data_IF_158543681910
#
_entry.id   IF_158543681910
#
_cell.length_a   1.000
_cell.length_b   1.000
_cell.length_c   1.000
_cell.angle_alpha   90.00
_cell.angle_beta   90.00
_cell.angle_gamma   90.00
#
_symmetry.space_group_name_H-M   'P 1'
#
loop_
_entity.id
_entity.type
_entity.pdbx_description
1 polymer ?
#
# COMPACT_ATOMS: atom_id res chain seq x y z
N UNK A 1 -15.60 10.39 -7.95
CA UNK A 1 -16.56 9.46 -7.28
C UNK A 1 -16.47 9.07 -5.69
N UNK A 2 -17.31 9.50 -5.03
CA UNK A 2 -17.34 9.02 -3.82
C UNK A 2 -17.10 7.30 -3.75
N UNK A 3 -15.97 7.03 -3.89
CA UNK A 3 -15.66 5.29 -3.78
C UNK A 3 -16.12 4.63 -2.50
N UNK A 4 -16.63 5.37 -0.96
CA UNK A 4 -16.59 4.53 -0.31
C UNK A 4 -17.98 4.12 -0.38
N UNK A 5 -17.94 2.37 -0.59
CA UNK A 5 -19.69 2.05 -0.86
C UNK A 5 -19.86 1.00 0.96
N UNK A 6 -19.73 1.55 1.44
CA UNK A 6 -19.21 1.10 2.83
C UNK A 6 -18.91 2.16 4.10
N UNK A 7 -20.55 2.15 5.07
CA UNK A 7 -19.95 3.26 5.97
C UNK A 7 -18.80 2.62 7.04
N UNK A 8 -18.77 1.32 6.74
CA UNK A 8 -17.35 0.78 8.01
C UNK A 8 -16.46 1.25 7.12
N UNK A 9 -15.99 1.34 6.09
CA UNK A 9 -14.88 1.76 5.22
C UNK A 9 -14.59 3.34 5.20
N UNK A 10 -15.79 4.18 5.51
CA UNK A 10 -16.10 5.34 5.60
C UNK A 10 -15.19 6.07 6.76
N UNK A 11 -15.90 5.36 8.13
CA UNK A 11 -15.33 5.65 9.44
C UNK A 11 -13.74 4.90 9.65
N UNK A 12 -13.40 3.78 8.85
CA UNK A 12 -12.36 3.61 8.98
C UNK A 12 -11.10 4.85 8.47
N UNK A 13 -11.35 5.31 7.03
CA UNK A 13 -10.80 6.37 6.44
C UNK A 13 -10.51 7.46 7.31
N UNK A 14 -11.77 7.71 7.63
CA UNK A 14 -11.98 9.04 8.70
C UNK A 14 -11.21 9.02 10.03
N UNK A 15 -11.51 7.85 11.07
CA UNK A 15 -10.84 7.60 12.24
C UNK A 15 -9.11 8.05 11.90
N UNK A 16 -9.01 7.21 10.73
CA UNK A 16 -7.41 7.19 10.33
C UNK A 16 -6.54 8.65 9.55
N UNK A 17 -7.02 9.03 9.23
CA UNK A 17 -7.16 10.28 8.99
C UNK A 17 -7.04 11.52 9.70
N UNK A 18 -8.12 11.03 10.77
CA UNK A 18 -7.67 12.21 12.20
C UNK A 18 -6.54 11.90 12.93
N UNK A 19 -6.54 10.50 13.10
CA UNK A 19 -5.24 10.52 13.85
C UNK A 19 -3.83 10.72 12.81
N UNK A 20 -4.04 10.12 11.88
CA UNK A 20 -2.47 10.81 11.30
C UNK A 20 -2.44 12.62 11.66
N UNK A 21 -3.74 13.03 11.04
CA UNK A 21 -3.61 14.11 11.47
C UNK A 21 -3.69 15.23 12.41
N UNK A 22 -3.50 14.49 14.00
CA UNK A 22 -3.30 14.93 15.11
C UNK A 22 -1.97 14.54 15.24
N UNK A 23 -1.37 13.73 14.75
CA UNK A 23 -0.45 13.26 15.13
C UNK A 23 0.64 14.39 14.40
N UNK A 24 0.58 14.43 12.92
CA UNK A 24 1.33 15.44 12.43
C UNK A 24 1.32 16.88 12.73
N UNK A 25 0.18 17.61 13.32
CA UNK A 25 0.12 18.90 13.74
C UNK A 25 0.38 19.10 15.29
N UNK A 26 0.30 18.18 16.02
CA UNK A 26 0.49 18.10 17.32
C UNK A 26 1.65 17.09 18.21
N UNK A 27 1.77 16.51 18.00
CA UNK A 27 2.71 15.32 18.38
C UNK A 27 3.97 15.90 18.34
N UNK A 28 5.06 14.70 19.87
CA UNK A 28 6.45 15.80 19.78
C UNK A 28 7.10 15.14 18.45
N UNK A 29 7.92 15.49 18.26
CA UNK A 29 9.03 15.24 16.77
C UNK A 29 9.54 13.95 16.74
N UNK A 30 9.76 13.49 17.91
CA UNK A 30 9.91 11.83 18.33
C UNK A 30 8.93 11.06 18.09
N UNK A 31 7.67 11.15 18.66
CA UNK A 31 6.15 10.60 18.22
C UNK A 31 5.89 10.72 16.95
N UNK A 32 5.81 11.91 15.91
CA UNK A 32 5.90 11.73 14.77
C UNK A 32 6.85 11.12 13.73
N UNK A 33 8.47 10.80 14.19
CA UNK A 33 9.08 10.21 13.35
C UNK A 33 8.94 8.74 13.47
N UNK A 34 8.53 8.60 14.85
CA UNK A 34 8.12 6.61 14.89
C UNK A 34 6.97 6.46 14.27
N UNK A 35 5.76 7.65 14.12
CA UNK A 35 4.54 7.12 13.64
C UNK A 35 5.00 7.11 11.86
N UNK A 36 5.65 7.92 11.39
CA UNK A 36 5.84 8.26 9.89
C UNK A 36 6.78 6.61 9.64
N UNK A 37 7.59 6.86 10.59
CA UNK A 37 7.96 5.09 10.14
C UNK A 37 7.30 3.84 10.09
N UNK A 38 6.83 3.85 11.27
CA UNK A 38 5.59 3.10 11.08
C UNK A 38 4.87 2.90 10.32
N UNK A 39 3.66 4.13 9.83
CA UNK A 39 3.12 4.00 9.11
C UNK A 39 3.41 3.96 7.00
N UNK A 40 4.78 4.41 7.25
CA UNK A 40 5.20 4.25 5.87
C UNK A 40 5.69 2.83 5.83
N UNK A 41 6.51 1.69 6.59
CA UNK A 41 6.44 0.07 6.62
C UNK A 41 5.17 -0.50 6.46
N UNK A 42 4.12 0.08 7.36
CA UNK A 42 2.85 -0.73 7.13
C UNK A 42 2.01 -0.55 5.94
N UNK A 43 2.20 0.63 5.26
CA UNK A 43 1.94 0.86 3.22
C UNK A 43 2.81 0.33 2.60
N UNK A 44 4.05 0.46 2.65
CA UNK A 44 5.21 -0.82 1.66
C UNK A 44 4.41 -1.95 1.87
N UNK A 45 4.64 -2.76 3.08
CA UNK A 45 4.32 -4.17 3.34
C UNK A 45 2.72 -4.49 2.99
N UNK A 46 1.88 -3.29 3.00
CA UNK A 46 0.35 -3.34 2.41
C UNK A 46 0.19 -3.42 0.85
N UNK A 47 1.17 -2.80 0.48
CA UNK A 47 1.22 -2.62 -0.71
C UNK A 47 1.84 -3.97 -1.47
N UNK A 48 2.28 -4.62 -0.65
CA UNK A 48 3.02 -5.50 -1.63
C UNK A 48 2.23 -7.14 -1.27
N UNK A 49 2.08 -6.86 -0.14
CA UNK A 49 1.03 -8.34 0.25
C UNK A 49 -0.62 -7.82 -0.59
N UNK A 50 -0.70 -6.74 -1.12
CA UNK A 50 -2.24 -6.32 -1.61
C UNK A 50 -1.92 -7.27 -3.05
N UNK A 51 -0.75 -6.68 -3.47
CA UNK A 51 -0.52 -7.20 -5.11
C UNK A 51 -0.39 -8.71 -5.21
N UNK A 52 0.33 -9.18 -4.13
CA UNK A 52 0.05 -10.54 -4.16
C UNK A 52 -1.16 -11.47 -4.32
N UNK A 53 -2.05 -10.43 -3.04
CA UNK A 53 -3.32 -11.05 -2.81
C UNK A 53 -4.45 -11.04 -4.49
N UNK A 54 -4.02 -10.20 -5.42
CA UNK A 54 -4.42 -9.49 -6.56
C UNK A 54 -4.29 -10.99 -7.47
N UNK A 55 -3.37 -12.29 -7.51
CA UNK A 55 -3.22 -13.46 -8.12
C UNK A 55 -4.15 -14.17 -7.64
N UNK A 56 -4.60 -14.11 -6.13
CA UNK A 56 -5.48 -15.10 -5.54
C UNK A 56 -6.38 -14.76 -5.70
N UNK A 57 -7.00 -13.40 -5.89
CA UNK A 57 -8.13 -12.91 -6.08
C UNK A 57 -8.95 -13.38 -7.58
N UNK A 58 -7.64 -13.25 -8.46
CA UNK A 58 -8.01 -13.50 -10.20
C UNK A 58 -8.43 -15.30 -9.99
N UNK A 59 -7.74 -15.96 -9.24
CA UNK A 59 -8.14 -17.47 -9.27
C UNK A 59 -9.01 -17.91 -9.26
N UNK A 60 -9.84 -17.24 -7.73
CA UNK A 60 -11.15 -17.89 -7.23
C UNK A 60 -12.16 -16.95 -8.06
N UNK A 61 -12.57 -15.72 -8.26
CA UNK A 61 -13.47 -14.56 -8.41
C UNK A 61 -13.41 -14.73 -10.09
N UNK A 62 -13.14 -15.31 -11.50
CA UNK A 62 -12.81 -14.98 -12.36
C UNK A 62 -12.23 -13.35 -12.59
N UNK A 63 -11.00 -13.60 -13.75
CA UNK A 63 -10.80 -11.92 -13.82
C UNK A 63 -11.41 -11.00 -14.38
N UNK A 64 -11.62 -9.98 -13.98
CA UNK A 64 -12.50 -8.71 -14.94
C UNK A 64 -12.60 -7.30 -14.27
N UNK A 65 -11.96 -7.62 -12.79
CA UNK A 65 -12.37 -6.27 -11.96
C UNK A 65 -11.42 -5.70 -11.19
N UNK A 66 -10.40 -6.67 -10.82
CA UNK A 66 -8.88 -5.78 -10.46
C UNK A 66 -8.11 -4.62 -11.75
N UNK A 67 -7.10 -3.78 -10.99
CA UNK A 67 -6.29 -3.17 -12.08
C UNK A 67 -6.00 -3.87 -12.84
N UNK A 68 -4.94 -5.05 -12.52
CA UNK A 68 -3.83 -6.24 -13.44
C UNK A 68 -4.56 -6.38 -14.87
N UNK A 69 -6.12 -6.41 -14.32
CA UNK A 69 -7.51 -6.62 -15.52
C UNK A 69 -7.65 -5.76 -16.13
N UNK A 70 -7.82 -4.29 -15.60
CA UNK A 70 -8.00 -3.44 -16.13
C UNK A 70 -7.00 -3.31 -17.34
N UNK A 71 -5.66 -2.93 -16.95
CA UNK A 71 -4.21 -2.64 -17.77
C UNK A 71 -4.67 -3.62 -18.57
N UNK A 72 -4.43 -5.03 -18.27
CA UNK A 72 -4.56 -5.84 -19.53
C UNK A 72 -5.59 -5.77 -20.46
N UNK A 73 -6.84 -5.37 -20.50
CA UNK A 73 -7.94 -4.74 -21.36
C UNK A 73 -7.69 -3.94 -21.97
N UNK A 74 -6.89 -2.62 -21.38
CA UNK A 74 -6.52 -1.24 -22.23
C UNK A 74 -5.33 -1.75 -23.27
N UNK A 75 -4.49 -3.28 -22.34
CA UNK A 75 -2.82 -2.96 -23.44
C UNK A 75 -3.05 -4.15 -23.96
N UNK A 76 -4.13 -4.83 -24.32
CA UNK A 76 -4.15 -6.25 -24.86
C UNK A 76 -3.07 -7.33 -24.67
N UNK A 77 -2.67 -7.26 -23.34
CA UNK A 77 -1.68 -7.87 -22.64
C UNK A 77 -2.14 -8.77 -22.28
N UNK A 78 -1.60 -10.24 -21.50
CA UNK A 78 -2.13 -11.42 -20.42
C UNK A 78 -2.17 -10.29 -18.92
N UNK A 79 -2.89 -10.37 -18.33
CA UNK A 79 -3.32 -9.41 -17.14
C UNK A 79 -2.15 -10.09 -15.60
N UNK A 80 -1.66 -11.44 -15.97
CA UNK A 80 -0.44 -11.71 -15.58
C UNK A 80 0.63 -11.16 -15.27
N UNK A 81 0.55 -10.42 -16.16
CA UNK A 81 2.26 -9.69 -17.12
C UNK A 81 1.82 -8.30 -15.68
N UNK A 82 0.79 -7.67 -16.08
CA UNK A 82 0.95 -6.62 -15.23
C UNK A 82 0.54 -6.75 -13.55
N UNK A 83 0.08 -7.65 -13.10
CA UNK A 83 0.29 -8.44 -11.91
C UNK A 83 2.09 -8.55 -11.15
N UNK A 84 2.70 -8.80 -12.51
CA UNK A 84 4.34 -8.79 -12.20
C UNK A 84 4.96 -7.95 -11.78
N UNK A 85 4.46 -6.86 -12.73
CA UNK A 85 4.79 -5.65 -12.99
C UNK A 85 4.61 -5.08 -11.61
N UNK A 86 3.36 -5.46 -11.26
CA UNK A 86 2.77 -4.23 -10.03
C UNK A 86 3.52 -5.08 -8.69
N UNK A 87 4.09 -6.41 -8.84
CA UNK A 87 5.10 -7.08 -7.32
C UNK A 87 5.93 -6.62 -7.63
N UNK A 88 6.71 -6.54 -8.47
CA UNK A 88 8.29 -6.08 -8.79
C UNK A 88 8.30 -4.73 -8.40
N UNK A 89 7.60 -3.68 -8.82
CA UNK A 89 7.50 -2.08 -8.13
C UNK A 89 7.34 -2.26 -7.03
N UNK A 90 6.30 -3.11 -6.28
CA UNK A 90 5.78 -2.75 -5.04
C UNK A 90 7.33 -3.44 -4.31
N UNK A 91 7.73 -4.71 -4.26
CA UNK A 91 9.10 -4.88 -4.07
C UNK A 91 10.12 -3.99 -3.95
N UNK A 92 10.45 -3.47 -5.32
CA UNK A 92 11.27 -1.91 -5.19
C UNK A 92 11.05 -0.95 -4.08
N UNK A 93 9.86 -0.60 -4.30
CA UNK A 93 9.26 0.64 -3.79
C UNK A 93 9.81 0.02 -1.94
N UNK A 94 9.04 -1.59 -1.07
CA UNK A 94 9.55 -2.00 -0.25
C UNK A 94 11.15 -1.68 0.12
N UNK A 95 12.10 -1.74 -0.50
CA UNK A 95 13.52 -2.26 -0.27
C UNK A 95 14.23 -0.67 -0.27
N UNK A 96 13.86 -0.11 -1.46
CA UNK A 96 14.17 1.37 -1.58
C UNK A 96 13.37 2.39 -0.26
N UNK A 97 12.33 1.92 -0.18
CA UNK A 97 11.63 2.29 1.26
C UNK A 97 12.21 2.14 2.72
N UNK A 98 13.20 0.78 2.73
CA UNK A 98 13.48 0.40 3.52
C UNK A 98 15.31 1.88 4.07
N UNK A 99 15.58 1.62 3.15
CA UNK A 99 16.77 2.18 2.79
C UNK A 99 16.75 3.87 2.62
N UNK A 100 15.85 3.97 2.55
CA UNK A 100 15.62 5.97 2.21
C UNK A 100 14.82 6.08 3.78
N UNK A 101 14.34 5.73 4.72
CA UNK A 101 14.17 5.24 5.73
C UNK A 101 15.05 5.36 6.69
N UNK A 102 16.41 4.93 6.32
CA UNK A 102 17.71 4.78 7.13
C UNK A 102 17.73 3.53 7.88
N UNK A 103 16.46 2.45 7.99
CA UNK A 103 16.39 1.45 9.19
C UNK A 103 17.92 0.36 9.07
N UNK A 104 18.33 0.34 8.15
CA UNK A 104 19.62 -0.57 8.08
C UNK A 104 21.01 0.63 9.13
N UNK A 105 20.48 1.59 9.45
CA UNK A 105 21.60 2.70 10.31
C UNK A 105 20.94 2.39 11.68
N UNK A 106 19.50 2.28 11.89
CA UNK A 106 19.01 2.31 13.53
C UNK A 106 19.36 1.09 13.78
N UNK A 107 19.88 -0.35 13.12
CA UNK A 107 20.55 -1.50 13.56
C UNK A 107 21.87 -1.43 14.07
N UNK A 108 22.37 -0.50 13.06
CA UNK A 108 24.08 -0.17 12.87
C UNK A 108 24.41 0.94 14.72
N UNK A 109 23.67 1.67 15.24
CA UNK A 109 24.07 2.19 16.37
C UNK A 109 23.38 1.34 17.37
#
# INVERSE_FOLDING_TARGET
MIQVRNWFGLWSCLVAGVVVGVVAGAAPIVVQGVAAHALALFLLLGALRATLELQRSRSRRGGGASDADQLGRLTHLPGILWVGVLVVVAAACLVGGVVLLGIPALFAA
#
